data_IF_418167902699
#
_entry.id   IF_418167902699
#
_cell.length_a   1.000
_cell.length_b   1.000
_cell.length_c   1.000
_cell.angle_alpha   90.00
_cell.angle_beta   90.00
_cell.angle_gamma   90.00
#
_symmetry.space_group_name_H-M   'P 1'
#
loop_
_entity.id
_entity.type
_entity.pdbx_description
1 polymer ?
#
# COMPACT_ATOMS: atom_id res chain seq x y z
N UNK A 1 -4.81 -38.01 25.57
CA UNK A 1 -5.83 -37.17 24.64
C UNK A 1 -5.80 -35.73 24.69
N UNK A 2 -6.59 -34.97 25.67
CA UNK A 2 -6.62 -33.55 25.99
C UNK A 2 -5.59 -32.97 25.53
N UNK A 3 -4.43 -33.17 25.67
CA UNK A 3 -2.88 -32.16 25.32
C UNK A 3 -2.95 -32.68 23.82
N UNK A 4 -2.72 -33.30 23.19
CA UNK A 4 -2.74 -33.41 21.75
C UNK A 4 -3.24 -32.26 20.95
N UNK A 5 -4.70 -32.38 21.34
CA UNK A 5 -5.45 -31.51 20.98
C UNK A 5 -5.42 -29.95 20.73
N UNK A 6 -4.60 -29.26 22.44
CA UNK A 6 -4.22 -28.51 22.72
C UNK A 6 -3.10 -27.54 21.65
N UNK A 7 -2.03 -28.90 21.30
CA UNK A 7 -1.07 -28.33 20.25
C UNK A 7 -1.49 -28.76 19.27
N UNK A 8 -2.24 -29.01 18.53
CA UNK A 8 -2.98 -29.56 16.99
C UNK A 8 -3.40 -27.84 16.89
N UNK A 9 -4.31 -27.40 17.74
CA UNK A 9 -4.77 -26.11 18.24
C UNK A 9 -3.84 -24.78 17.96
N UNK A 10 -2.82 -25.18 18.29
CA UNK A 10 -1.75 -23.53 18.31
C UNK A 10 -1.04 -24.17 17.03
N UNK A 11 -0.54 -24.90 16.53
CA UNK A 11 -0.40 -25.49 15.22
C UNK A 11 -1.19 -25.31 14.27
N UNK A 12 -2.29 -24.95 14.37
CA UNK A 12 -3.67 -24.31 13.64
C UNK A 12 -3.62 -22.83 13.45
N UNK A 13 -3.63 -22.40 14.28
CA UNK A 13 -3.76 -21.07 14.71
C UNK A 13 -2.25 -19.89 14.31
N UNK A 14 -1.35 -20.35 14.30
CA UNK A 14 0.07 -20.10 13.79
C UNK A 14 0.45 -20.23 12.26
N UNK A 15 -0.12 -21.32 11.72
CA UNK A 15 -0.37 -20.88 10.58
C UNK A 15 -1.36 -20.62 9.88
N UNK A 16 -2.59 -20.00 10.67
CA UNK A 16 -3.36 -19.34 9.74
C UNK A 16 -2.37 -17.60 9.45
N UNK A 17 -1.92 -17.43 10.79
CA UNK A 17 -1.46 -15.94 10.76
C UNK A 17 -0.51 -15.34 9.80
N UNK A 18 0.21 -16.48 8.86
CA UNK A 18 0.94 -16.00 8.15
C UNK A 18 0.18 -16.39 6.84
N UNK A 19 -1.11 -16.32 6.47
CA UNK A 19 -1.76 -15.67 5.32
C UNK A 19 -1.57 -14.48 4.88
N UNK A 20 -1.90 -13.44 6.18
CA UNK A 20 -2.22 -12.30 5.91
C UNK A 20 -0.96 -11.63 5.68
N UNK A 21 0.63 -11.97 6.05
CA UNK A 21 1.59 -10.68 5.40
C UNK A 21 2.37 -11.18 4.20
N UNK A 22 1.12 -11.78 3.30
CA UNK A 22 1.74 -10.98 1.96
C UNK A 22 1.78 -9.62 1.41
N UNK A 23 3.04 -9.46 1.61
CA UNK A 23 3.24 -7.65 0.82
C UNK A 23 2.80 -8.04 -0.62
N UNK A 24 1.27 -7.92 -0.94
CA UNK A 24 1.17 -7.55 -2.46
C UNK A 24 2.60 -6.40 -2.87
N UNK A 25 2.85 -6.98 -4.21
CA UNK A 25 3.58 -6.12 -5.14
C UNK A 25 2.84 -5.39 -6.07
N UNK A 26 1.48 -4.67 -6.33
CA UNK A 26 1.43 -3.75 -7.35
C UNK A 26 1.88 -3.75 -8.35
N UNK A 27 1.64 -4.04 -9.31
CA UNK A 27 2.37 -3.28 -10.76
C UNK A 27 1.15 -2.81 -11.49
N UNK A 28 1.08 -1.43 -11.84
CA UNK A 28 -0.09 -1.14 -12.31
C UNK A 28 0.20 -1.13 -14.16
N UNK A 29 -0.81 -1.41 -14.81
CA UNK A 29 -1.10 -1.37 -16.27
C UNK A 29 -1.83 -0.01 -17.09
N UNK A 30 -1.61 0.05 -18.27
CA UNK A 30 -2.38 1.03 -19.02
C UNK A 30 -4.21 0.69 -18.84
N UNK A 31 -5.06 1.21 -18.34
CA UNK A 31 -5.93 1.20 -17.90
C UNK A 31 -6.67 0.94 -16.65
N UNK A 32 -5.86 0.38 -15.61
CA UNK A 32 -5.95 0.43 -13.92
C UNK A 32 -6.28 1.52 -13.95
N UNK A 33 -7.74 1.59 -12.82
CA UNK A 33 -7.80 2.95 -12.25
C UNK A 33 -6.60 3.63 -11.00
N UNK A 34 -5.94 4.22 -11.38
CA UNK A 34 -5.08 5.02 -10.44
C UNK A 34 -5.20 4.56 -8.93
N UNK A 35 -4.21 4.38 -8.36
CA UNK A 35 -4.80 4.48 -6.77
C UNK A 35 -4.38 5.70 -5.81
N UNK A 36 -5.73 5.39 -4.91
CA UNK A 36 -6.09 7.06 -3.98
C UNK A 36 -4.73 7.27 -3.40
N UNK A 37 -4.40 8.36 -3.48
CA UNK A 37 -2.88 8.98 -2.73
C UNK A 37 -3.79 10.60 -2.47
N UNK A 38 -3.14 10.71 -0.94
CA UNK A 38 -3.29 11.61 -0.49
C UNK A 38 -1.46 13.00 -0.15
N UNK A 39 -1.29 13.96 -0.70
CA UNK A 39 -0.10 14.47 -0.40
C UNK A 39 0.30 15.89 0.15
N UNK A 40 1.37 16.11 0.95
CA UNK A 40 1.46 17.59 0.89
C UNK A 40 2.15 18.16 0.55
N UNK A 41 1.93 19.41 -0.19
CA UNK A 41 2.90 20.16 -1.29
C UNK A 41 3.80 20.84 -0.29
N UNK A 42 4.51 21.72 -0.55
CA UNK A 42 5.61 22.62 0.28
C UNK A 42 5.00 23.27 1.19
N UNK A 43 3.48 23.87 0.87
CA UNK A 43 3.17 24.76 1.84
C UNK A 43 2.06 23.80 3.01
N UNK A 44 2.40 22.60 2.81
CA UNK A 44 1.33 21.43 3.69
C UNK A 44 -0.04 21.56 3.26
N UNK A 45 -0.45 22.22 2.12
CA UNK A 45 -1.53 21.72 1.78
C UNK A 45 -1.78 20.45 1.06
N UNK A 46 -3.15 20.12 1.51
CA UNK A 46 -3.06 17.98 1.32
C UNK A 46 -3.66 18.65 -0.29
N UNK A 47 -3.29 17.35 -0.97
CA UNK A 47 -3.76 17.22 -2.37
C UNK A 47 -4.59 15.76 -2.41
N UNK A 48 -5.18 15.29 -2.54
CA UNK A 48 -5.85 14.02 -2.75
C UNK A 48 -6.13 14.23 -4.37
N UNK A 49 -5.73 12.95 -5.22
CA UNK A 49 -5.95 12.47 -6.47
C UNK A 49 -7.71 13.01 -6.83
N UNK A 50 -8.59 12.69 -5.98
CA UNK A 50 -9.85 13.10 -6.46
C UNK A 50 -9.88 14.59 -6.66
N UNK A 51 -9.30 15.62 -6.37
CA UNK A 51 -9.37 16.99 -6.27
C UNK A 51 -9.44 17.27 -7.31
N UNK A 52 -8.86 16.37 -8.45
CA UNK A 52 -8.38 16.33 -9.75
C UNK A 52 -8.85 15.80 -10.65
N UNK A 53 -10.11 15.35 -10.29
CA UNK A 53 -11.30 14.52 -11.11
C UNK A 53 -12.22 15.59 -12.58
N UNK A 54 -11.51 15.10 -13.39
CA UNK A 54 -12.21 15.59 -14.65
C UNK A 54 -10.96 16.63 -15.49
N UNK A 55 -9.84 16.24 -14.69
CA UNK A 55 -8.62 17.45 -15.36
C UNK A 55 -7.73 16.02 -16.29
N UNK A 56 -6.56 16.02 -16.85
CA UNK A 56 -5.72 15.21 -16.91
C UNK A 56 -4.21 15.65 -16.04
N UNK A 57 -4.18 14.45 -15.32
CA UNK A 57 -2.72 14.62 -14.84
C UNK A 57 -1.89 13.67 -14.37
N UNK A 58 -0.52 14.36 -14.30
CA UNK A 58 0.59 13.81 -14.67
C UNK A 58 1.65 13.06 -13.34
N UNK A 59 2.06 12.23 -12.90
CA UNK A 59 2.45 11.81 -11.70
C UNK A 59 3.99 11.56 -11.82
N UNK A 60 4.63 12.77 -11.56
CA UNK A 60 6.30 12.45 -11.86
C UNK A 60 7.33 12.60 -10.11
N UNK A 61 8.20 11.06 -9.99
CA UNK A 61 8.86 11.19 -9.23
C UNK A 61 10.34 11.70 -9.54
N UNK A 62 10.66 12.66 -8.31
CA UNK A 62 12.17 13.39 -8.53
C UNK A 62 12.84 12.53 -6.73
N UNK A 63 14.01 11.11 -6.86
CA UNK A 63 14.33 10.59 -6.21
C UNK A 63 15.40 11.72 -5.65
N UNK A 64 15.54 12.64 -6.40
CA UNK A 64 17.09 13.86 -5.57
C UNK A 64 16.38 15.01 -5.39
N UNK A 65 15.45 15.37 -5.06
CA UNK A 65 14.50 17.01 -5.45
C UNK A 65 15.14 17.52 -4.48
N UNK A 66 15.83 16.82 -3.08
CA UNK A 66 16.32 17.99 -2.21
C UNK A 66 18.04 17.68 -2.22
N UNK A 67 18.99 17.73 -3.46
CA UNK A 67 20.21 17.37 -3.41
C UNK A 67 21.16 18.69 -3.98
N UNK A 68 21.61 19.50 -3.81
CA UNK A 68 22.35 20.50 -4.34
C UNK A 68 23.01 20.15 -5.64
N UNK A 69 23.13 19.04 -6.48
CA UNK A 69 23.99 18.51 -7.64
C UNK A 69 25.36 18.06 -6.90
#
# INVERSE_FOLDING_TARGET
MKLIAFFSLSLLTYSGLSIFSGKQKIELKIGDKAPSFNLKDQNKTVHRLSDYLGKKVVLYYFPKADTPG
#
